data_IF_547556712683
#
_entry.id   IF_547556712683
#
_cell.length_a   1.000
_cell.length_b   1.000
_cell.length_c   1.000
_cell.angle_alpha   90.00
_cell.angle_beta   90.00
_cell.angle_gamma   90.00
#
_symmetry.space_group_name_H-M   'P 1'
#
loop_
_entity.id
_entity.type
_entity.pdbx_description
1 polymer ?
#
# COMPACT_ATOMS: atom_id res chain seq x y z
N UNK A 1 -24.67 42.71 73.11
CA UNK A 1 -24.34 42.02 71.42
C UNK A 1 -23.26 41.11 71.67
N UNK A 2 -23.88 39.67 71.84
CA UNK A 2 -22.91 38.96 72.16
C UNK A 2 -22.52 37.70 70.55
N UNK A 3 -21.26 37.48 70.20
CA UNK A 3 -20.92 37.09 68.56
C UNK A 3 -20.45 35.99 69.27
N UNK A 4 -21.16 34.67 68.71
CA UNK A 4 -20.63 33.49 68.24
C UNK A 4 -20.33 33.44 67.27
N UNK A 5 -19.26 32.83 67.55
CA UNK A 5 -18.00 32.42 65.93
C UNK A 5 -19.23 30.73 65.75
N UNK A 6 -19.53 30.43 64.14
CA UNK A 6 -19.79 29.22 63.73
C UNK A 6 -18.51 28.77 63.06
N UNK A 7 -18.14 27.28 63.89
CA UNK A 7 -17.36 26.73 62.95
C UNK A 7 -17.90 25.60 62.69
N UNK A 8 -17.39 25.55 61.62
CA UNK A 8 -17.60 24.56 60.14
C UNK A 8 -16.41 23.61 60.12
N UNK A 9 -17.00 22.25 60.08
CA UNK A 9 -16.23 21.16 60.64
C UNK A 9 -15.28 20.92 58.85
N UNK A 10 -13.93 20.64 59.15
CA UNK A 10 -13.50 20.15 57.75
C UNK A 10 -13.30 18.88 58.14
N UNK A 11 -12.97 17.97 56.96
CA UNK A 11 -12.51 16.60 56.19
C UNK A 11 -13.30 15.58 56.79
N UNK A 12 -13.56 15.16 54.69
CA UNK A 12 -12.98 13.89 54.71
C UNK A 12 -13.63 13.48 53.37
N UNK A 13 -12.67 13.52 52.22
CA UNK A 13 -13.44 12.87 51.17
C UNK A 13 -12.30 12.63 49.95
N UNK A 14 -11.44 12.40 50.74
CA UNK A 14 -10.02 12.09 49.76
C UNK A 14 -8.83 10.83 49.49
N UNK A 15 -9.52 9.85 50.48
CA UNK A 15 -8.64 8.17 50.54
C UNK A 15 -9.73 7.00 50.08
N UNK A 16 -10.35 7.03 49.07
CA UNK A 16 -10.91 6.12 48.10
C UNK A 16 -10.55 5.99 46.86
N UNK A 17 -9.65 6.32 46.14
CA UNK A 17 -8.71 6.53 44.85
C UNK A 17 -8.27 5.44 44.86
N UNK A 18 -6.95 5.11 45.78
CA UNK A 18 -5.57 4.60 45.55
C UNK A 18 -5.38 2.70 46.02
N UNK A 19 -6.89 1.78 46.34
CA UNK A 19 -6.74 0.54 46.56
C UNK A 19 -6.93 -0.29 45.61
N UNK A 20 -7.59 0.29 44.10
CA UNK A 20 -7.55 -0.93 43.06
C UNK A 20 -6.95 -1.04 41.80
N UNK A 21 -5.41 -1.37 41.53
CA UNK A 21 -4.48 -1.57 41.24
C UNK A 21 -3.47 -2.67 41.20
N UNK A 22 -3.74 -3.17 42.26
CA UNK A 22 -2.80 -4.34 42.20
C UNK A 22 -3.56 -5.67 42.04
N UNK A 23 -4.53 -6.13 41.78
CA UNK A 23 -4.86 -7.45 41.86
C UNK A 23 -5.30 -8.22 40.37
N UNK A 24 -4.19 -7.85 38.83
CA UNK A 24 -4.63 -8.62 38.08
C UNK A 24 -3.12 -8.80 37.52
N UNK A 25 -1.97 -9.39 38.76
CA UNK A 25 -0.95 -10.27 38.33
C UNK A 25 -1.14 -11.42 38.84
N UNK A 26 -1.05 -12.84 38.33
CA UNK A 26 -1.17 -13.99 38.64
C UNK A 26 -2.56 -14.62 38.94
N UNK A 27 -2.74 -15.55 37.77
CA UNK A 27 -3.49 -16.05 37.74
C UNK A 27 -3.14 -16.43 35.97
N UNK A 28 -2.08 -17.66 36.01
CA UNK A 28 -1.26 -18.55 35.04
C UNK A 28 -1.92 -20.00 35.38
N UNK A 29 -2.53 -20.09 33.73
CA UNK A 29 -2.15 -22.20 34.42
C UNK A 29 -3.62 -22.85 34.01
N UNK A 30 -3.46 -23.44 32.96
CA UNK A 30 -4.45 -24.58 32.35
C UNK A 30 -6.01 -24.38 32.45
N UNK A 31 -6.50 -24.76 30.87
CA UNK A 31 -6.45 -25.82 29.81
C UNK A 31 -6.34 -25.66 28.63
N UNK A 32 -6.06 -26.52 27.74
CA UNK A 32 -5.45 -26.87 26.46
C UNK A 32 -7.24 -27.84 25.90
N UNK A 33 -7.69 -27.08 24.56
CA UNK A 33 -8.29 -27.84 23.43
C UNK A 33 -8.29 -27.27 22.42
N UNK A 34 -7.25 -27.42 21.18
CA UNK A 34 -7.72 -27.44 20.02
C UNK A 34 -8.80 -26.41 18.70
N UNK A 35 -7.94 -26.41 17.99
CA UNK A 35 -8.44 -26.22 16.80
C UNK A 35 -8.01 -24.71 16.08
N UNK A 36 -7.09 -24.33 14.88
CA UNK A 36 -6.98 -22.93 14.28
C UNK A 36 -6.17 -22.67 13.35
N UNK A 37 -5.57 -24.15 12.46
CA UNK A 37 -4.86 -23.19 11.53
C UNK A 37 -3.52 -22.16 11.47
N UNK A 38 -2.19 -23.05 12.17
CA UNK A 38 -1.11 -21.99 11.93
C UNK A 38 -0.21 -22.17 10.30
N UNK A 39 -0.71 -20.65 10.04
CA UNK A 39 0.30 -20.61 8.73
C UNK A 39 1.58 -19.92 9.12
N UNK A 40 2.25 -20.72 8.98
CA UNK A 40 3.65 -21.13 9.22
C UNK A 40 4.27 -20.41 7.30
N UNK A 41 4.40 -19.55 7.85
CA UNK A 41 5.29 -18.33 6.86
C UNK A 41 6.55 -18.89 7.06
N UNK A 42 7.52 -19.09 6.19
CA UNK A 42 8.05 -19.59 6.60
C UNK A 42 9.10 -18.42 5.56
N UNK A 43 10.12 -17.95 6.75
CA UNK A 43 10.76 -16.77 6.29
C UNK A 43 12.38 -17.63 6.28
N UNK A 44 12.85 -17.66 5.36
CA UNK A 44 14.34 -17.80 5.28
C UNK A 44 15.26 -17.12 5.71
N UNK A 45 15.87 -17.19 6.75
CA UNK A 45 17.22 -16.19 7.17
C UNK A 45 18.10 -16.13 6.41
N UNK A 46 18.33 -14.83 5.38
CA UNK A 46 19.02 -14.02 4.22
C UNK A 46 20.11 -13.56 5.46
N UNK A 47 21.33 -14.13 5.74
CA UNK A 47 22.76 -13.64 6.20
C UNK A 47 23.23 -12.68 5.61
N UNK A 48 23.52 -11.70 6.14
CA UNK A 48 24.65 -10.66 5.27
C UNK A 48 25.47 -10.77 4.25
N UNK A 49 25.05 -10.36 3.32
CA UNK A 49 25.38 -10.66 1.82
C UNK A 49 24.82 -9.96 0.93
N UNK A 50 25.56 -9.27 0.00
CA UNK A 50 25.36 -8.62 -1.17
C UNK A 50 24.43 -9.54 -1.89
N UNK A 51 23.57 -8.51 -2.10
CA UNK A 51 22.10 -8.40 -3.48
C UNK A 51 22.59 -9.15 -4.19
N UNK A 52 22.57 -10.22 -4.68
CA UNK A 52 22.89 -10.66 -5.86
C UNK A 52 21.31 -10.69 -6.67
N UNK A 53 21.31 -9.45 -7.65
CA UNK A 53 19.84 -9.55 -7.82
C UNK A 53 19.30 -10.86 -8.45
N UNK A 54 18.11 -11.25 -7.73
CA UNK A 54 17.64 -12.68 -8.01
C UNK A 54 17.26 -12.53 -9.59
N UNK A 55 17.59 -13.27 -10.37
CA UNK A 55 17.48 -13.43 -12.19
C UNK A 55 15.57 -13.53 -11.95
N UNK A 56 15.06 -13.10 -12.35
CA UNK A 56 13.45 -13.03 -12.73
C UNK A 56 13.13 -14.33 -13.68
N UNK A 57 12.41 -15.12 -12.74
CA UNK A 57 11.56 -16.60 -13.79
C UNK A 57 10.68 -16.02 -14.77
N UNK A 58 10.88 -16.52 -16.24
CA UNK A 58 9.85 -16.01 -16.99
C UNK A 58 10.85 -15.11 -18.06
N UNK A 59 11.34 -15.57 -18.92
CA UNK A 59 11.71 -14.67 -19.98
C UNK A 59 11.18 -14.47 -21.56
N UNK A 60 10.96 -12.93 -21.59
CA UNK A 60 10.19 -12.49 -22.69
C UNK A 60 11.34 -13.01 -24.16
N UNK A 61 11.13 -13.77 -24.65
CA UNK A 61 12.19 -14.23 -25.59
C UNK A 61 12.53 -12.79 -26.97
N UNK A 62 14.16 -11.95 -26.46
CA UNK A 62 14.93 -11.55 -27.04
C UNK A 62 14.53 -9.90 -26.23
N UNK A 63 13.99 -10.23 -24.77
CA UNK A 63 13.68 -8.71 -24.48
C UNK A 63 14.88 -7.98 -24.05
N UNK A 64 16.49 -8.59 -24.37
CA UNK A 64 17.29 -7.50 -24.27
C UNK A 64 17.25 -6.23 -24.90
N UNK A 65 16.72 -6.92 -26.39
CA UNK A 65 16.84 -6.08 -27.75
C UNK A 65 15.66 -5.43 -27.97
N UNK A 66 14.53 -5.34 -26.80
CA UNK A 66 13.24 -4.62 -27.10
C UNK A 66 13.24 -3.16 -26.44
N UNK A 67 12.88 -2.42 -26.83
CA UNK A 67 11.97 -1.14 -26.25
C UNK A 67 11.67 -1.24 -25.04
N UNK A 68 10.98 -0.21 -24.18
CA UNK A 68 10.50 -0.51 -22.90
C UNK A 68 8.91 -0.85 -23.34
N UNK A 69 8.47 0.06 -24.26
CA UNK A 69 6.81 -0.80 -25.26
C UNK A 69 6.75 -1.73 -25.43
N UNK A 70 7.66 -1.99 -26.26
CA UNK A 70 7.03 -3.56 -27.20
C UNK A 70 7.50 -4.46 -25.60
N UNK A 71 8.38 -4.58 -24.65
CA UNK A 71 8.41 -5.49 -23.63
C UNK A 71 7.17 -5.19 -22.97
N UNK A 72 6.90 -4.14 -22.39
CA UNK A 72 5.54 -3.67 -22.09
C UNK A 72 4.26 -4.74 -22.53
N UNK A 73 4.32 -4.69 -24.09
CA UNK A 73 3.06 -5.87 -25.07
C UNK A 73 3.50 -6.72 -24.71
N UNK A 74 4.87 -7.64 -25.05
CA UNK A 74 5.12 -8.71 -24.92
C UNK A 74 4.49 -9.15 -23.62
N UNK A 75 5.17 -8.80 -22.19
CA UNK A 75 4.50 -8.94 -21.64
C UNK A 75 2.92 -9.15 -21.02
N UNK A 76 2.39 -8.49 -21.55
CA UNK A 76 0.67 -8.17 -21.61
C UNK A 76 0.19 -9.40 -22.68
N UNK A 77 1.07 -10.00 -23.23
CA UNK A 77 0.60 -10.88 -24.44
C UNK A 77 0.76 -12.34 -23.76
N UNK A 78 2.12 -12.57 -22.85
CA UNK A 78 2.58 -13.88 -22.43
C UNK A 78 2.33 -13.44 -20.73
N UNK A 79 1.29 -12.95 -19.95
CA UNK A 79 0.54 -13.21 -18.72
C UNK A 79 0.36 -14.46 -18.40
N UNK A 80 0.54 -14.67 -16.80
CA UNK A 80 0.21 -16.15 -16.34
C UNK A 80 -0.96 -15.98 -15.41
N UNK A 81 -1.83 -16.25 -14.73
CA UNK A 81 -2.87 -16.29 -13.95
C UNK A 81 -1.81 -16.27 -12.54
N UNK A 82 -2.30 -15.38 -11.40
CA UNK A 82 -1.53 -14.65 -10.40
C UNK A 82 -2.44 -15.92 -9.39
N UNK A 83 -2.32 -16.27 -8.28
CA UNK A 83 -2.26 -16.95 -7.14
C UNK A 83 -4.00 -16.40 -6.79
N UNK A 84 -4.02 -15.00 -7.09
CA UNK A 84 -5.84 -14.60 -6.53
C UNK A 84 -7.00 -15.06 -7.82
N UNK A 85 -6.57 -14.89 -8.74
CA UNK A 85 -7.29 -15.28 -10.20
C UNK A 85 -8.14 -16.69 -9.70
N UNK A 86 -7.53 -17.44 -9.26
CA UNK A 86 -7.67 -18.85 -9.38
C UNK A 86 -8.38 -19.09 -7.89
N UNK A 87 -8.73 -17.94 -7.06
CA UNK A 87 -9.74 -17.96 -5.51
C UNK A 87 -10.81 -16.78 -5.36
N UNK A 88 -11.68 -17.54 -4.50
CA UNK A 88 -13.05 -16.45 -4.15
C UNK A 88 -13.26 -16.30 -3.12
N UNK A 89 -13.25 -14.98 -2.71
CA UNK A 89 -13.65 -15.05 -0.74
C UNK A 89 -14.47 -13.77 -0.94
N UNK A 90 -15.25 -13.52 0.31
CA UNK A 90 -15.87 -12.31 0.62
C UNK A 90 -15.30 -10.99 -0.07
N UNK A 91 -14.20 -10.74 0.43
CA UNK A 91 -13.45 -9.73 0.28
C UNK A 91 -11.97 -9.80 -0.48
N UNK A 92 -11.78 -8.97 -1.14
CA UNK A 92 -10.13 -8.73 -1.81
C UNK A 92 -9.60 -8.07 -0.54
N UNK A 93 -8.01 -8.31 0.01
CA UNK A 93 -7.37 -7.47 0.85
C UNK A 93 -6.31 -7.16 -0.21
N UNK A 94 -6.00 -6.19 0.02
CA UNK A 94 -4.78 -5.49 -0.47
C UNK A 94 -3.61 -5.05 0.59
N UNK A 95 -2.44 -5.60 0.90
CA UNK A 95 -1.63 -4.76 1.81
C UNK A 95 -0.65 -4.18 1.04
N UNK A 96 -0.22 -2.75 1.46
CA UNK A 96 0.69 -1.74 0.94
C UNK A 96 1.53 -1.35 1.56
N UNK A 97 2.26 -0.94 1.43
CA UNK A 97 3.53 -0.05 2.35
C UNK A 97 3.59 1.12 1.53
N UNK A 98 3.63 2.26 1.83
CA UNK A 98 4.06 4.00 1.36
C UNK A 98 5.13 4.26 2.15
N UNK A 99 6.26 4.58 1.20
CA UNK A 99 7.49 6.11 1.62
C UNK A 99 6.99 7.05 1.11
N UNK A 100 6.59 8.22 1.88
CA UNK A 100 6.27 9.53 0.92
C UNK A 100 7.30 10.53 1.62
N UNK A 101 7.77 11.63 0.91
CA UNK A 101 7.96 12.67 1.41
C UNK A 101 7.02 13.55 2.25
N UNK A 102 6.46 14.38 3.39
CA UNK A 102 5.60 15.13 3.76
C UNK A 102 6.08 16.36 3.49
N UNK A 103 5.09 17.49 3.68
CA UNK A 103 5.16 18.82 3.70
C UNK A 103 6.11 19.31 4.11
N UNK A 104 6.67 18.89 5.19
CA UNK A 104 7.86 19.02 5.94
C UNK A 104 9.11 18.74 5.52
N UNK A 105 9.16 17.94 4.59
CA UNK A 105 10.60 17.32 3.70
C UNK A 105 10.77 16.31 4.64
N UNK A 106 10.20 15.31 5.60
CA UNK A 106 10.86 14.27 5.87
C UNK A 106 10.23 12.95 5.87
N UNK A 107 10.57 12.26 5.34
CA UNK A 107 10.13 10.52 5.29
C UNK A 107 8.58 10.03 5.89
N UNK A 108 7.46 9.99 5.46
CA UNK A 108 6.50 9.17 6.14
C UNK A 108 6.28 8.11 5.60
N UNK A 109 5.55 6.80 6.64
CA UNK A 109 5.74 5.75 6.48
C UNK A 109 4.32 5.70 6.91
N UNK A 110 3.75 4.42 5.89
CA UNK A 110 2.54 4.07 6.27
C UNK A 110 2.30 2.70 5.55
N UNK A 111 1.88 1.70 6.76
CA UNK A 111 0.85 0.52 5.89
C UNK A 111 -0.39 0.48 6.24
N UNK A 112 -0.78 -0.07 4.69
CA UNK A 112 -2.24 -0.15 4.84
C UNK A 112 -2.76 -1.37 4.29
N UNK A 113 -3.33 -1.52 5.03
CA UNK A 113 -4.18 -2.98 4.91
C UNK A 113 -5.80 -2.50 4.19
N UNK A 114 -6.55 -2.83 3.05
CA UNK A 114 -7.96 -2.12 2.57
C UNK A 114 -8.36 -3.64 2.25
N UNK A 115 -9.65 -3.80 2.91
CA UNK A 115 -10.33 -4.77 2.44
C UNK A 115 -11.70 -4.22 1.54
N UNK A 116 -12.18 -4.85 0.43
CA UNK A 116 -12.81 -4.45 -0.22
C UNK A 116 -14.07 -5.45 -0.59
N UNK A 117 -15.07 -5.52 -0.80
CA UNK A 117 -16.28 -6.47 -1.33
C UNK A 117 -16.22 -6.23 -2.99
N UNK A 118 -16.92 -7.28 -3.78
CA UNK A 118 -17.81 -7.07 -4.82
C UNK A 118 -18.39 -5.68 -5.22
N UNK A 119 -19.06 -4.80 -4.20
CA UNK A 119 -20.07 -3.84 -4.69
C UNK A 119 -19.49 -2.82 -4.54
N UNK A 120 -17.84 -2.56 -4.41
CA UNK A 120 -17.20 -1.84 -3.92
C UNK A 120 -17.07 -0.66 -2.91
N UNK A 121 -17.35 -1.56 -1.95
CA UNK A 121 -17.58 -1.35 -0.18
C UNK A 121 -15.74 -1.62 0.12
N UNK A 122 -15.62 -0.07 0.97
CA UNK A 122 -13.74 -0.45 1.19
C UNK A 122 -14.11 -0.45 2.85
N UNK A 123 -13.22 -0.98 3.29
CA UNK A 123 -12.95 -1.26 4.26
C UNK A 123 -11.24 -1.48 4.75
N UNK A 124 -10.99 -0.53 5.14
CA UNK A 124 -9.21 -0.07 5.62
C UNK A 124 -8.39 0.16 6.85
N UNK A 125 -7.33 -0.38 7.44
CA UNK A 125 -6.26 0.11 8.81
C UNK A 125 -5.15 0.50 7.87
N UNK A 126 -5.03 1.69 8.79
CA UNK A 126 -3.23 2.03 8.44
C UNK A 126 -2.54 2.02 9.74
N UNK A 127 -1.40 1.46 9.63
CA UNK A 127 -0.31 1.90 10.33
C UNK A 127 0.98 2.72 10.10
N UNK A 128 0.33 4.23 10.63
CA UNK A 128 1.66 4.81 10.61
C UNK A 128 3.02 5.09 11.50
N UNK A 129 4.27 4.84 10.75
CA UNK A 129 5.44 5.41 11.50
C UNK A 129 5.54 7.12 12.55
N UNK A 130 5.63 6.53 14.21
CA UNK A 130 5.44 7.75 14.35
C UNK A 130 6.91 9.04 14.08
N UNK A 131 7.79 8.34 13.62
CA UNK A 131 9.12 8.87 13.49
C UNK A 131 9.17 9.33 12.28
N UNK A 132 9.40 10.33 11.82
CA UNK A 132 9.93 11.31 11.05
C UNK A 132 10.84 11.06 10.41
N UNK A 133 11.39 9.78 9.08
CA UNK A 133 12.86 9.67 9.14
C UNK A 133 13.59 10.40 8.13
N UNK A 134 14.87 10.87 8.29
CA UNK A 134 16.01 12.03 7.49
C UNK A 134 16.20 11.76 6.29
N UNK A 135 15.76 11.95 5.36
CA UNK A 135 16.16 11.85 3.91
C UNK A 135 17.09 11.55 3.35
N UNK A 136 18.27 12.12 3.88
CA UNK A 136 19.65 11.57 3.77
C UNK A 136 19.62 10.22 4.51
N UNK A 137 20.67 9.36 3.29
CA UNK A 137 21.03 7.98 3.71
C UNK A 137 19.61 7.16 3.83
N UNK A 138 18.30 7.46 3.40
CA UNK A 138 17.00 6.59 3.57
C UNK A 138 17.48 5.35 2.52
N UNK A 139 17.45 4.31 3.24
CA UNK A 139 17.08 3.07 2.53
C UNK A 139 16.00 2.69 3.14
N UNK A 140 14.89 1.93 1.64
CA UNK A 140 13.65 1.21 2.32
C UNK A 140 13.70 -0.20 2.49
N UNK A 141 14.92 -0.79 2.37
CA UNK A 141 14.93 -2.49 2.69
C UNK A 141 15.52 -2.06 4.08
N UNK A 142 16.36 -1.53 4.87
CA UNK A 142 16.89 -1.64 6.62
C UNK A 142 15.13 -0.80 6.94
N UNK A 143 14.44 0.00 6.52
CA UNK A 143 13.31 0.65 7.00
C UNK A 143 12.34 -0.56 7.16
N UNK A 144 11.71 -0.77 6.26
CA UNK A 144 11.06 -1.79 6.33
C UNK A 144 11.01 -3.08 7.36
N UNK A 145 12.39 -3.76 7.80
CA UNK A 145 12.57 -4.39 9.05
C UNK A 145 12.60 -3.57 10.17
N UNK A 146 12.61 -2.41 10.16
CA UNK A 146 12.56 -0.88 11.66
C UNK A 146 10.92 -1.11 11.51
N UNK A 147 10.17 -0.90 10.83
CA UNK A 147 8.44 -0.92 11.46
C UNK A 147 7.89 -2.51 11.25
N UNK A 148 7.98 -3.13 11.46
CA UNK A 148 7.86 -4.48 11.71
C UNK A 148 8.07 -5.03 12.93
N UNK A 149 9.40 -3.79 13.49
CA UNK A 149 9.68 -4.38 14.79
C UNK A 149 8.92 -2.81 16.27
N UNK A 150 7.72 -2.72 15.55
CA UNK A 150 7.76 -1.06 16.20
C UNK A 150 6.22 -1.54 16.11
N UNK A 151 5.29 -1.31 17.91
CA UNK A 151 4.25 -1.53 17.61
C UNK A 151 3.51 -0.65 17.03
N UNK A 152 2.66 -0.96 16.23
CA UNK A 152 1.60 0.14 15.34
C UNK A 152 0.81 0.90 16.03
N UNK A 153 0.97 2.63 15.59
CA UNK A 153 -0.31 3.20 16.07
C UNK A 153 -1.20 2.86 14.92
N UNK A 154 -2.07 1.87 15.45
CA UNK A 154 -3.30 1.44 14.38
C UNK A 154 -4.33 2.91 14.44
N UNK A 155 -4.48 3.03 13.41
CA UNK A 155 -5.87 4.35 13.24
C UNK A 155 -6.27 3.54 12.36
N UNK A 156 -7.55 2.99 13.04
CA UNK A 156 -8.58 1.91 12.65
C UNK A 156 -9.85 3.22 11.87
N UNK A 157 -9.57 3.23 10.71
CA UNK A 157 -10.85 3.90 9.84
C UNK A 157 -11.35 2.87 9.34
N UNK A 158 -12.85 2.45 9.92
CA UNK A 158 -13.77 2.10 9.24
C UNK A 158 -14.38 3.38 8.84
N UNK A 159 -14.17 3.66 7.37
CA UNK A 159 -15.54 4.29 6.58
C UNK A 159 -15.83 3.78 5.28
N UNK A 160 -17.12 3.45 5.25
CA UNK A 160 -17.44 3.02 3.84
C UNK A 160 -16.97 4.38 2.60
N UNK A 161 -16.08 4.04 1.71
CA UNK A 161 -15.93 4.72 0.74
C UNK A 161 -16.53 3.84 -0.55
N UNK A 162 -17.45 4.65 -0.79
CA UNK A 162 -17.96 3.69 -2.55
C UNK A 162 -17.06 4.23 -3.85
N UNK A 163 -16.38 3.47 -3.75
CA UNK A 163 -15.56 3.88 -5.36
C UNK A 163 -15.91 2.39 -5.88
N UNK A 164 -16.67 2.57 -6.84
CA UNK A 164 -16.66 1.37 -7.91
C UNK A 164 -15.43 1.05 -8.18
N UNK A 165 -15.62 -0.67 -8.49
CA UNK A 165 -14.50 -1.06 -8.99
C UNK A 165 -14.23 -0.53 -10.64
N UNK A 166 -13.34 -0.20 -11.06
CA UNK A 166 -12.44 0.40 -12.43
C UNK A 166 -12.84 -1.29 -12.74
N UNK A 167 -14.46 -1.43 -13.65
CA UNK A 167 -14.14 -2.63 -14.61
C UNK A 167 -14.61 -2.63 -15.80
N UNK A 168 -13.61 -2.98 -16.59
CA UNK A 168 -13.62 -2.83 -18.31
C UNK A 168 -14.73 -3.96 -18.34
N UNK A 169 -15.25 -3.37 -19.57
CA UNK A 169 -16.47 -3.58 -20.32
C UNK A 169 -16.92 -5.20 -20.59
N UNK A 170 -15.28 -5.77 -20.90
CA UNK A 170 -15.42 -7.25 -21.58
C UNK A 170 -15.52 -6.98 -22.72
N UNK A 171 -16.65 -6.25 -23.18
CA UNK A 171 -17.23 -6.09 -24.50
C UNK A 171 -16.61 -4.87 -25.68
N UNK A 172 -15.67 -4.49 -25.40
CA UNK A 172 -14.51 -3.16 -26.19
C UNK A 172 -13.14 -3.41 -26.35
N UNK A 173 -12.18 -2.09 -26.74
CA UNK A 173 -11.23 -2.04 -26.39
C UNK A 173 -10.62 -1.72 -24.89
N UNK A 174 -10.02 -2.19 -24.10
CA UNK A 174 -9.92 -1.86 -22.89
C UNK A 174 -8.40 -1.16 -22.78
N UNK A 175 -8.06 -1.16 -23.42
CA UNK A 175 -6.88 -0.18 -23.75
C UNK A 175 -7.39 1.67 -24.36
N UNK A 176 -8.42 1.40 -24.87
CA UNK A 176 -9.28 2.99 -25.03
C UNK A 176 -9.98 3.04 -23.94
N UNK A 177 -10.96 2.50 -23.35
CA UNK A 177 -11.47 2.63 -21.99
C UNK A 177 -10.69 2.91 -20.97
N UNK A 178 -9.43 2.40 -20.73
CA UNK A 178 -8.50 2.76 -19.65
C UNK A 178 -7.57 4.31 -20.21
N UNK A 179 -7.13 4.30 -21.62
CA UNK A 179 -7.17 5.61 -21.85
C UNK A 179 -8.19 6.81 -21.74
N UNK A 180 -9.35 6.20 -22.00
CA UNK A 180 -10.42 7.60 -21.42
C UNK A 180 -10.61 7.79 -20.03
N UNK A 181 -10.39 6.75 -19.37
CA UNK A 181 -9.99 7.04 -17.90
C UNK A 181 -9.30 7.67 -17.32
N UNK A 182 -7.92 7.50 -17.49
CA UNK A 182 -6.85 8.73 -16.93
C UNK A 182 -7.20 9.79 -17.88
N UNK A 183 -8.20 10.41 -18.94
CA UNK A 183 -8.17 11.38 -19.51
C UNK A 183 -9.54 12.31 -19.13
N UNK A 184 -10.70 11.72 -18.63
CA UNK A 184 -11.91 12.30 -18.38
C UNK A 184 -11.80 12.28 -16.65
N UNK A 185 -11.20 11.78 -15.72
CA UNK A 185 -10.98 11.93 -14.58
C UNK A 185 -10.42 13.79 -14.85
N UNK A 186 -10.15 14.34 -15.74
CA UNK A 186 -9.69 15.31 -15.15
C UNK A 186 -10.06 17.03 -15.88
N UNK A 187 -11.26 16.92 -15.96
CA UNK A 187 -12.37 17.65 -15.88
C UNK A 187 -11.92 18.99 -17.57
N UNK A 188 -11.62 18.39 -18.35
CA UNK A 188 -11.33 18.58 -19.68
C UNK A 188 -10.22 19.05 -19.88
N UNK A 189 -9.24 18.72 -19.06
CA UNK A 189 -7.63 19.04 -19.31
C UNK A 189 -6.73 17.45 -19.91
N UNK A 190 -5.79 17.34 -20.84
CA UNK A 190 -5.34 16.22 -20.89
C UNK A 190 -4.15 15.94 -19.54
N UNK A 191 -4.60 14.90 -19.09
CA UNK A 191 -3.46 14.37 -18.07
C UNK A 191 -1.80 14.53 -18.89
N UNK A 192 -1.57 14.98 -17.83
CA UNK A 192 0.68 15.01 -18.07
C UNK A 192 0.99 13.59 -17.60
N UNK A 193 2.01 13.34 -18.49
CA UNK A 193 2.39 11.57 -18.61
C UNK A 193 2.74 11.18 -16.94
N UNK A 194 3.31 11.77 -16.25
CA UNK A 194 3.31 11.57 -14.83
C UNK A 194 1.95 11.01 -14.37
N UNK A 195 1.16 12.18 -14.40
CA UNK A 195 -0.07 12.01 -13.72
C UNK A 195 -0.96 10.09 -14.78
N UNK A 196 -0.68 9.69 -15.81
CA UNK A 196 -1.47 9.13 -15.93
C UNK A 196 -0.60 7.44 -16.40
N UNK A 197 0.84 7.66 -15.81
CA UNK A 197 1.13 6.24 -15.29
C UNK A 197 1.11 6.30 -14.04
N UNK A 198 0.58 7.34 -12.91
CA UNK A 198 0.52 7.35 -11.84
C UNK A 198 -1.11 6.65 -11.49
N UNK A 199 -1.99 7.39 -12.63
CA UNK A 199 -3.50 6.90 -12.43
C UNK A 199 -3.70 5.37 -12.47
N UNK A 200 -2.82 4.75 -13.75
CA UNK A 200 -2.61 3.53 -14.43
C UNK A 200 -1.85 2.58 -12.96
N UNK A 201 -1.19 2.81 -12.48
CA UNK A 201 -0.62 2.08 -10.89
C UNK A 201 -1.55 2.44 -9.58
N UNK A 202 -2.28 2.93 -9.91
CA UNK A 202 -2.85 3.69 -8.45
C UNK A 202 -4.34 2.57 -8.94
N UNK A 203 -4.94 2.13 -9.86
CA UNK A 203 -5.84 1.01 -10.17
C UNK A 203 -5.22 -0.08 -9.65
N UNK A 204 -3.97 -0.92 -9.33
CA UNK A 204 -3.58 -2.08 -8.22
C UNK A 204 -3.43 -1.40 -6.84
N UNK A 205 -3.24 -0.30 -6.43
CA UNK A 205 -3.28 0.19 -5.05
C UNK A 205 -4.64 0.08 -4.78
N UNK A 206 -5.67 0.55 -5.56
CA UNK A 206 -7.46 0.76 -5.10
C UNK A 206 -8.05 -0.92 -5.48
N UNK A 207 -7.78 -1.99 -5.90
CA UNK A 207 -8.83 -3.05 -5.80
C UNK A 207 -7.75 -3.93 -6.57
N UNK A 208 -8.13 -5.24 -6.41
CA UNK A 208 -7.80 -6.29 -7.25
C UNK A 208 -7.90 -6.10 -8.52
N UNK A 209 -6.93 -6.94 -9.07
CA UNK A 209 -6.66 -6.58 -10.72
C UNK A 209 -6.16 -7.94 -11.26
N UNK A 210 -7.39 -8.03 -11.74
CA UNK A 210 -7.64 -9.47 -12.73
C UNK A 210 -6.69 -9.50 -13.67
N UNK A 211 -6.31 -10.87 -14.00
CA UNK A 211 -5.28 -10.93 -15.07
C UNK A 211 -5.86 -10.01 -16.73
N UNK A 212 -6.54 -10.36 -17.03
CA UNK A 212 -7.13 -9.42 -18.45
C UNK A 212 -7.15 -8.07 -18.16
N UNK A 213 -7.21 -6.98 -17.22
CA UNK A 213 -6.86 -5.89 -16.70
C UNK A 213 -5.61 -5.51 -16.55
N UNK A 214 -4.69 -6.30 -15.85
CA UNK A 214 -3.20 -6.59 -15.91
C UNK A 214 -2.54 -6.53 -17.23
N UNK A 215 -3.11 -7.26 -18.28
CA UNK A 215 -2.65 -7.28 -19.95
C UNK A 215 -3.27 -5.62 -20.18
N UNK A 216 -4.47 -5.52 -20.00
CA UNK A 216 -4.78 -3.88 -20.44
C UNK A 216 -4.52 -2.68 -19.95
N UNK A 217 -3.55 -2.79 -18.88
CA UNK A 217 -2.63 -1.94 -18.08
C UNK A 217 -1.67 -1.84 -18.60
N UNK A 218 -0.91 -2.98 -18.67
CA UNK A 218 0.38 -3.12 -19.47
C UNK A 218 0.69 -2.69 -20.82
N UNK A 219 -0.84 -3.01 -21.94
CA UNK A 219 -0.88 -2.36 -22.63
C UNK A 219 -1.26 -0.90 -22.76
N UNK A 220 -1.76 0.06 -21.69
CA UNK A 220 -2.06 1.33 -21.78
C UNK A 220 -0.89 2.01 -21.37
N UNK A 221 -0.38 1.21 -20.47
CA UNK A 221 1.21 2.05 -20.35
C UNK A 221 2.50 2.01 -21.55
N UNK A 222 2.31 0.75 -22.53
CA UNK A 222 2.75 1.11 -23.92
C UNK A 222 2.12 2.00 -25.04
N UNK A 223 1.54 2.46 -24.91
CA UNK A 223 0.41 2.94 -25.85
C UNK A 223 0.37 4.75 -25.50
N UNK A 224 1.35 4.61 -24.38
CA UNK A 224 1.43 6.42 -24.05
C UNK A 224 2.33 7.42 -25.17
N UNK A 225 1.48 8.06 -25.81
CA UNK A 225 2.52 8.29 -26.73
C UNK A 225 3.75 9.28 -26.45
N UNK A 226 3.56 10.35 -25.45
CA UNK A 226 4.81 11.09 -25.29
C UNK A 226 5.74 10.37 -23.73
N UNK A 227 5.83 9.07 -23.84
CA UNK A 227 6.41 8.48 -22.52
C UNK A 227 7.13 7.52 -23.03
N UNK A 228 8.57 7.26 -23.28
CA UNK A 228 9.54 6.76 -23.20
C UNK A 228 9.90 5.66 -21.83
N UNK A 229 9.50 4.95 -21.89
CA UNK A 229 10.04 3.59 -20.81
C UNK A 229 11.93 2.54 -20.97
N UNK A 230 12.39 3.27 -20.52
CA UNK A 230 14.12 2.24 -20.52
C UNK A 230 13.30 0.61 -19.75
N UNK A 231 14.15 -0.25 -19.68
CA UNK A 231 13.43 -1.84 -18.69
C UNK A 231 15.03 -2.14 -18.36
N UNK A 232 14.81 -2.82 -17.05
CA UNK A 232 15.76 -3.51 -16.31
C UNK A 232 15.22 -4.82 -15.89
N UNK A 233 16.03 -5.96 -15.60
CA UNK A 233 15.87 -7.19 -14.44
C UNK A 233 16.71 -6.51 -13.61
N UNK A 234 15.25 -6.49 -12.63
CA UNK A 234 15.48 -6.03 -11.20
C UNK A 234 14.74 -6.84 -9.90
N UNK A 235 14.76 -6.38 -8.84
CA UNK A 235 13.86 -6.65 -7.50
C UNK A 235 13.58 -5.70 -6.83
N UNK A 236 12.72 -6.02 -6.45
CA UNK A 236 12.01 -4.47 -5.29
C UNK A 236 12.75 -4.83 -4.35
N UNK A 237 12.11 -3.96 -2.95
CA UNK A 237 12.79 -3.91 -1.78
C UNK A 237 12.96 -4.97 -1.24
N UNK A 238 12.09 -5.94 -1.20
CA UNK A 238 11.91 -7.09 -0.87
C UNK A 238 12.41 -8.28 -1.08
N UNK A 239 13.09 -7.84 -2.60
CA UNK A 239 14.34 -8.81 -3.43
C UNK A 239 13.23 -9.83 -4.19
N UNK A 240 11.93 -9.45 -4.34
CA UNK A 240 11.32 -9.94 -5.15
C UNK A 240 11.78 -9.69 -6.97
N UNK A 241 11.47 -11.03 -7.37
CA UNK A 241 12.34 -10.71 -8.70
C UNK A 241 10.90 -10.06 -9.43
N UNK A 242 11.43 -8.73 -10.51
CA UNK A 242 10.85 -8.22 -11.36
C UNK A 242 11.45 -7.80 -12.66
N UNK A 243 10.68 -6.88 -13.87
CA UNK A 243 11.23 -6.07 -14.45
C UNK A 243 10.85 -4.70 -14.16
N UNK A 244 11.95 -3.88 -14.46
CA UNK A 244 11.76 -2.55 -13.45
C UNK A 244 11.69 -1.69 -14.96
N UNK A 245 10.62 -1.22 -15.41
CA UNK A 245 10.05 0.40 -16.12
C UNK A 245 10.31 1.38 -15.81
N UNK A 246 11.01 2.59 -16.27
CA UNK A 246 11.52 3.49 -16.20
C UNK A 246 10.31 4.61 -16.92
N UNK A 247 10.03 5.92 -16.67
CA UNK A 247 9.92 6.85 -17.74
C UNK A 247 10.48 8.25 -16.94
N UNK A 248 10.91 8.85 -17.43
CA UNK A 248 11.47 9.96 -17.11
C UNK A 248 9.97 11.16 -17.37
N UNK A 249 9.70 11.76 -16.59
CA UNK A 249 8.66 12.67 -16.46
C UNK A 249 8.73 14.15 -15.74
N UNK A 250 9.37 14.67 -16.68
CA UNK A 250 9.90 16.55 -15.89
C UNK A 250 10.91 16.36 -15.21
N UNK A 251 10.80 16.35 -14.48
CA UNK A 251 11.76 16.48 -13.12
C UNK A 251 11.92 15.14 -12.47
N UNK A 252 11.26 14.06 -12.32
CA UNK A 252 10.87 12.75 -11.38
C UNK A 252 10.86 11.78 -12.56
N UNK A 253 11.87 10.53 -12.03
CA UNK A 253 11.67 9.38 -12.91
C UNK A 253 10.65 8.38 -11.76
N UNK A 254 9.94 7.66 -12.16
CA UNK A 254 9.30 6.70 -12.13
C UNK A 254 9.50 5.29 -12.49
N UNK A 255 9.29 4.81 -11.57
CA UNK A 255 10.13 3.26 -11.68
C UNK A 255 8.66 2.41 -11.15
N UNK A 256 8.08 1.42 -12.41
CA UNK A 256 7.60 0.61 -11.93
C UNK A 256 8.14 -0.87 -11.79
N UNK A 257 7.88 -1.88 -10.53
CA UNK A 257 8.21 -3.13 -10.83
C UNK A 257 7.07 -4.08 -11.17
N UNK A 258 6.94 -5.33 -12.29
CA UNK A 258 5.90 -5.50 -12.55
C UNK A 258 6.89 -6.95 -12.21
N UNK A 259 6.07 -7.96 -11.57
CA UNK A 259 6.29 -9.31 -11.99
C UNK A 259 6.09 -10.00 -13.26
N UNK A 260 7.43 -10.24 -13.87
CA UNK A 260 7.23 -10.60 -14.90
C UNK A 260 6.36 -11.38 -15.76
N UNK A 261 5.75 -12.88 -14.70
CA UNK A 261 4.82 -13.77 -15.10
C UNK A 261 3.54 -13.03 -14.74
N UNK A 262 3.05 -12.85 -13.85
CA UNK A 262 1.45 -12.39 -13.41
C UNK A 262 1.48 -10.64 -14.20
N UNK A 263 2.16 -10.48 -14.17
CA UNK A 263 1.87 -8.59 -14.81
C UNK A 263 1.07 -8.23 -13.31
N UNK A 264 1.58 -8.53 -12.37
CA UNK A 264 1.31 -7.76 -10.76
C UNK A 264 2.31 -6.57 -10.71
N UNK A 265 1.55 -5.55 -9.86
CA UNK A 265 2.50 -4.04 -9.46
C UNK A 265 3.11 -4.53 -8.23
N UNK A 266 4.97 -5.12 -8.46
CA UNK A 266 4.77 -5.18 -6.93
C UNK A 266 5.90 -4.07 -6.04
N UNK A 267 5.94 -2.72 -6.67
CA UNK A 267 6.56 -1.35 -6.68
C UNK A 267 6.75 -0.33 -7.21
N UNK A 268 6.03 0.85 -6.72
CA UNK A 268 6.46 1.40 -7.65
C UNK A 268 7.40 2.95 -6.91
N UNK A 269 8.36 3.12 -7.83
CA UNK A 269 9.44 4.05 -6.90
C UNK A 269 9.70 5.45 -7.44
N UNK A 270 9.85 6.87 -7.33
CA UNK A 270 9.55 8.31 -7.53
C UNK A 270 10.88 8.75 -7.27
N UNK A 271 11.76 8.66 -7.99
CA UNK A 271 12.54 9.90 -7.79
C UNK A 271 13.01 11.46 -8.54
N UNK A 272 12.86 12.12 -7.40
CA UNK A 272 13.55 13.74 -7.85
C UNK A 272 15.20 13.83 -8.49
N UNK A 273 15.59 13.86 -9.08
CA UNK A 273 16.62 13.44 -9.11
C UNK A 273 17.48 12.18 -8.75
N UNK A 274 18.57 12.60 -7.94
CA UNK A 274 19.21 11.28 -7.08
C UNK A 274 18.19 10.98 -6.38
N UNK A 275 17.34 11.48 -5.50
CA UNK A 275 16.82 11.71 -4.19
C UNK A 275 15.42 10.60 -4.24
N UNK A 276 15.44 9.94 -3.36
CA UNK A 276 13.56 9.20 -3.37
C UNK A 276 13.15 10.07 -3.08
N UNK A 277 11.78 10.47 -3.81
CA UNK A 277 10.45 11.02 -3.66
C UNK A 277 9.14 10.30 -2.96
N UNK A 278 9.29 9.14 -3.23
CA UNK A 278 8.15 8.41 -2.99
C UNK A 278 8.65 6.59 -3.37
N UNK A 279 8.61 5.43 -2.33
CA UNK A 279 8.06 4.83 -2.63
C UNK A 279 6.91 3.72 -2.00
N UNK A 280 6.31 2.88 -3.25
CA UNK A 280 5.37 1.87 -2.69
C UNK A 280 5.28 0.49 -3.00
N UNK A 281 5.53 -0.11 -2.04
CA UNK A 281 5.42 -1.51 -2.13
C UNK A 281 4.40 -1.83 -1.61
N UNK A 282 4.05 -3.26 -3.16
CA UNK A 282 2.42 -4.11 -2.87
C UNK A 282 2.47 -5.48 -2.75
N UNK A 283 2.09 -5.70 -1.40
CA UNK A 283 1.84 -7.35 -1.64
C UNK A 283 0.68 -7.99 -2.82
N UNK A 284 1.11 -9.17 -2.84
CA UNK A 284 0.05 -10.20 -3.66
C UNK A 284 -1.01 -9.92 -3.16
N UNK A 285 -1.97 -9.36 -4.20
CA UNK A 285 -3.91 -9.48 -3.76
C UNK A 285 -4.01 -10.72 -2.99
N UNK A 286 -5.05 -11.29 -1.93
CA UNK A 286 -5.38 -11.72 -1.67
C UNK A 286 -7.40 -11.92 -1.62
N UNK A 287 -7.67 -13.42 -1.15
CA UNK A 287 -9.27 -13.48 -0.78
C UNK A 287 -9.36 -13.86 0.26
N UNK A 288 -10.12 -13.21 0.82
CA UNK A 288 -10.75 -13.41 2.51
C UNK A 288 -12.11 -13.46 2.53
N UNK A 289 -12.15 -14.14 3.66
CA UNK A 289 -13.49 -13.65 4.35
C UNK A 289 -13.78 -12.91 5.17
N UNK A 290 -12.79 -12.11 5.77
CA UNK A 290 -12.93 -11.48 7.06
C UNK A 290 -12.88 -9.62 6.28
N UNK A 291 -13.89 -8.83 7.02
CA UNK A 291 -14.44 -8.06 6.56
C UNK A 291 -12.90 -6.50 6.97
N UNK A 292 -11.98 -6.86 7.58
CA UNK A 292 -11.42 -6.19 8.48
C UNK A 292 -10.43 -7.08 10.03
N UNK A 293 -9.53 -6.20 10.46
CA UNK A 293 -8.44 -6.67 11.43
C UNK A 293 -9.53 -7.26 12.82
N UNK A 294 -8.52 -8.04 13.29
CA UNK A 294 -9.23 -9.36 13.98
C UNK A 294 -9.24 -8.54 15.35
N UNK A 295 -8.65 -7.23 15.67
CA UNK A 295 -8.62 -6.46 17.12
C UNK A 295 -8.72 -5.06 16.40
N UNK A 296 -9.86 -4.29 15.94
CA UNK A 296 -9.72 -2.87 15.63
C UNK A 296 -9.29 -2.48 17.32
N UNK A 297 -8.54 -1.64 17.49
CA UNK A 297 -7.99 -0.34 18.20
C UNK A 297 -8.51 0.93 18.49
N UNK A 298 -9.50 1.22 18.92
CA UNK A 298 -10.06 2.25 19.09
C UNK A 298 -8.97 3.51 18.75
N UNK A 299 -9.54 4.42 17.55
CA UNK A 299 -8.51 5.40 17.47
C UNK A 299 -8.48 6.61 18.67
N UNK A 300 -8.03 6.88 18.83
CA UNK A 300 -8.06 7.69 20.27
C UNK A 300 -8.45 9.34 19.53
N UNK A 301 -9.90 9.62 20.18
CA UNK A 301 -10.58 10.85 19.55
C UNK A 301 -8.96 12.59 18.82
N UNK A 302 -8.76 12.29 19.73
CA UNK A 302 -7.11 13.43 19.73
C UNK A 302 -6.42 13.43 18.26
N UNK A 303 -6.43 12.20 17.57
CA UNK A 303 -5.30 11.86 16.76
C UNK A 303 -6.48 12.28 15.02
N UNK A 304 -7.19 12.97 14.81
CA UNK A 304 -8.05 12.95 13.63
C UNK A 304 -7.60 13.99 12.72
N UNK A 305 -5.81 14.30 12.39
CA UNK A 305 -5.90 15.47 11.30
C UNK A 305 -5.97 14.67 10.17
N UNK A 306 -7.30 14.86 9.36
CA UNK A 306 -7.11 14.15 7.89
C UNK A 306 -6.03 14.86 7.02
N UNK A 307 -4.86 14.09 7.22
CA UNK A 307 -3.68 14.28 6.54
C UNK A 307 -4.19 12.77 5.02
N UNK A 308 -3.95 13.81 4.24
CA UNK A 308 -3.67 13.27 2.61
C UNK A 308 -4.75 12.29 2.23
N UNK A 309 -5.65 12.23 1.21
CA UNK A 309 -5.99 11.60 0.22
C UNK A 309 -5.03 12.12 -0.68
N UNK A 310 -4.17 10.79 -1.52
CA UNK A 310 -3.50 11.56 -2.87
C UNK A 310 -4.51 11.88 -3.72
N UNK A 311 -4.82 12.89 -3.78
CA UNK A 311 -5.64 13.46 -5.40
C UNK A 311 -6.99 13.52 -5.68
N UNK A 312 -7.08 14.68 -4.64
CA UNK A 312 -8.45 15.36 -4.98
C UNK A 312 -7.84 17.09 -4.94
N UNK A 313 -7.29 17.78 -6.17
CA UNK A 313 -7.19 19.03 -6.39
C UNK A 313 -8.22 19.64 -6.34
N UNK A 314 -9.19 20.51 -5.54
CA UNK A 314 -9.64 21.14 -5.50
C UNK A 314 -9.24 22.57 -6.03
N UNK A 315 -8.97 23.21 -6.86
CA UNK A 315 -8.27 24.57 -7.17
C UNK A 315 -9.21 25.05 -6.61
N UNK A 316 -9.30 26.36 -5.57
CA UNK A 316 -10.29 27.62 -5.47
C UNK A 316 -9.18 28.74 -6.13
#
# INVERSE_FOLDING_TARGET
MTTEPIERPAAQHDQRRRRIRWLWLALAAALIVAVGGAYAVVRSSAATGQVDAATATGTVPGEASMSGKQLLEALAAGLTDAPADHRTGTYTLLHSVVWGQNIQGTMEIAARDTWRTQDGTVHYAEQRSKDNMPIAGFDPVKTIQAIQAQPPLIMDFTGENRTPDLALSGTGDAVKELTWYVQSSRQWQPAIARVRIDELAGIYMSQYVPKHMRQAILRALAAQPDVEFSHERSADIQGRAAIAFSAKTDNETITLYFHPETGDLLAKRSMIGDRLFGYTLLEPAVWTDRAGPQNPQPTPASTIIPTWLPGVGTLT
#
